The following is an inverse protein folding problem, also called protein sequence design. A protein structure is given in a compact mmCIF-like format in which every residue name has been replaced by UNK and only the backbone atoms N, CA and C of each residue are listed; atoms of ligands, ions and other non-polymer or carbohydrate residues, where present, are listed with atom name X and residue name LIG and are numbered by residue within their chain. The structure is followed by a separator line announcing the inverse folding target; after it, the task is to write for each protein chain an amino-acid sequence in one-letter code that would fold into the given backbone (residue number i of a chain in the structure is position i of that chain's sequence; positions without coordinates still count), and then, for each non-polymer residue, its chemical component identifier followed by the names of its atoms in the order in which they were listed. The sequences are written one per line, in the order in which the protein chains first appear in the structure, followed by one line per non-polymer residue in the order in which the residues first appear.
data_IF_258074816270
#
_entry.id   IF_258074816270
#
_cell.length_a   1.000
_cell.length_b   1.000
_cell.length_c   1.000
_cell.angle_alpha   90.00
_cell.angle_beta   90.00
_cell.angle_gamma   90.00
#
_symmetry.space_group_name_H-M   'P 1'
#
loop_
_entity.id
_entity.type
_entity.pdbx_description
1 polymer ?
#
# COMPACT_ATOMS: atom_id res chain seq x y z
N UNK A 1 -11.46 0.11 -22.06
CA UNK A 1 -12.05 -0.95 -21.15
C UNK A 1 -12.74 -0.37 -20.28
N UNK A 2 -13.88 -1.22 -19.86
CA UNK A 2 -14.68 -0.91 -18.58
C UNK A 2 -14.16 -1.08 -17.58
N UNK A 3 -13.98 -0.58 -16.23
CA UNK A 3 -13.38 -1.67 -15.00
C UNK A 3 -14.07 -0.99 -13.89
N UNK A 4 -13.81 -1.72 -13.07
CA UNK A 4 -14.33 -1.18 -11.37
C UNK A 4 -12.93 -1.06 -10.85
N UNK A 5 -12.91 -0.08 -9.71
CA UNK A 5 -12.05 0.18 -8.79
C UNK A 5 -12.83 -0.31 -6.99
N UNK A 6 -12.39 -0.69 -6.99
CA UNK A 6 -12.59 -1.05 -5.47
C UNK A 6 -11.28 0.10 -4.21
N UNK A 7 -11.86 0.53 -3.30
CA UNK A 7 -10.98 1.73 -2.65
C UNK A 7 -10.97 2.31 -3.56
N UNK A 8 -11.68 3.00 -3.85
CA UNK A 8 -11.50 4.44 -4.97
C UNK A 8 -11.44 5.50 -4.84
N UNK A 9 -12.09 5.65 -3.13
CA UNK A 9 -11.77 6.82 -2.33
C UNK A 9 -10.80 7.28 -1.33
N UNK A 10 -9.91 5.84 -1.82
CA UNK A 10 -8.71 5.65 -0.62
C UNK A 10 -7.28 6.32 -1.56
N UNK A 11 -6.18 6.63 -1.15
CA UNK A 11 -5.47 7.16 -1.17
C UNK A 11 -4.73 6.73 -2.78
N UNK A 12 -4.84 5.13 -3.02
CA UNK A 12 -3.81 4.73 -4.45
C UNK A 12 -5.05 4.87 -5.02
N UNK A 13 -6.18 4.81 -4.71
CA UNK A 13 -7.42 4.33 -5.70
C UNK A 13 -7.92 5.42 -5.89
N UNK A 14 -8.08 6.73 -5.61
CA UNK A 14 -8.39 8.03 -6.41
C UNK A 14 -7.68 8.30 -7.04
N UNK A 15 -6.13 8.42 -7.32
CA UNK A 15 -5.03 8.10 -8.18
C UNK A 15 -5.18 7.35 -9.32
N UNK A 16 -5.01 6.12 -9.06
CA UNK A 16 -6.01 5.38 -10.09
C UNK A 16 -6.83 5.56 -11.04
N UNK A 17 -7.87 6.08 -10.10
CA UNK A 17 -9.00 6.15 -11.02
C UNK A 17 -9.10 6.89 -12.12
N UNK A 18 -8.22 8.58 -11.24
CA UNK A 18 -7.87 9.38 -12.08
C UNK A 18 -6.82 9.54 -13.20
N UNK A 19 -6.29 8.64 -13.05
CA UNK A 19 -5.48 7.87 -14.07
C UNK A 19 -6.15 7.25 -15.06
N UNK A 20 -6.64 5.78 -15.24
CA UNK A 20 -7.77 5.61 -15.94
C UNK A 20 -8.94 6.49 -16.96
N UNK A 21 -9.45 7.47 -16.35
CA UNK A 21 -9.97 8.67 -16.54
C UNK A 21 -8.91 9.41 -17.57
N UNK A 22 -8.06 9.39 -17.46
CA UNK A 22 -7.37 10.10 -18.21
C UNK A 22 -6.66 9.34 -19.43
N UNK A 23 -6.78 8.14 -19.59
CA UNK A 23 -6.90 7.03 -20.24
C UNK A 23 -7.85 6.87 -21.00
N UNK A 24 -9.26 7.89 -21.35
CA UNK A 24 -10.22 7.55 -21.48
C UNK A 24 -10.27 5.80 -21.51
N UNK A 25 -10.85 5.59 -20.01
CA UNK A 25 -11.12 4.49 -19.86
C UNK A 25 -12.25 4.26 -18.94
N UNK A 26 -13.64 3.42 -19.06
CA UNK A 26 -14.98 3.65 -18.24
C UNK A 26 -14.95 3.02 -16.83
N UNK A 27 -14.68 4.13 -15.89
CA UNK A 27 -14.35 3.71 -14.67
C UNK A 27 -15.43 3.75 -13.72
N UNK A 28 -15.78 2.52 -12.93
CA UNK A 28 -16.72 2.52 -11.99
C UNK A 28 -15.68 2.40 -10.72
N UNK A 29 -16.35 3.27 -9.84
CA UNK A 29 -15.63 3.44 -8.86
C UNK A 29 -16.37 2.31 -7.28
N UNK A 30 -16.21 1.77 -6.67
CA UNK A 30 -16.49 1.23 -5.55
C UNK A 30 -15.96 1.59 -4.07
N UNK A 31 -16.73 1.87 -3.07
CA UNK A 31 -16.13 2.58 -1.65
C UNK A 31 -17.28 3.00 -1.04
N UNK A 32 -17.15 3.13 0.55
CA UNK A 32 -18.12 3.66 1.34
C UNK A 32 -18.64 4.52 1.43
N UNK A 33 -17.86 5.98 0.78
CA UNK A 33 -18.55 7.29 0.74
C UNK A 33 -18.17 7.64 -0.87
N UNK A 34 -18.34 6.82 -2.06
CA UNK A 34 -18.14 6.82 -3.48
C UNK A 34 -16.28 7.98 -3.96
N UNK A 35 -16.19 8.39 -5.18
CA UNK A 35 -15.34 9.00 -5.14
C UNK A 35 -16.13 10.17 -6.00
N UNK A 36 -15.94 11.43 -5.63
CA UNK A 36 -16.79 12.96 -6.05
C UNK A 36 -16.02 13.26 -8.13
N UNK A 37 -14.79 12.68 -8.04
CA UNK A 37 -14.14 12.59 -9.47
C UNK A 37 -15.01 11.88 -10.05
N UNK A 38 -15.72 10.74 -10.20
CA UNK A 38 -15.98 9.78 -11.07
C UNK A 38 -17.47 10.23 -11.46
N UNK A 39 -17.73 9.47 -12.37
CA UNK A 39 -19.16 9.62 -13.10
C UNK A 39 -19.87 9.10 -12.66
N UNK A 40 -19.79 7.67 -12.28
CA UNK A 40 -20.07 6.49 -12.31
C UNK A 40 -19.72 5.50 -10.61
N UNK A 41 -20.36 5.64 -9.50
CA UNK A 41 -20.48 5.15 -8.21
C UNK A 41 -21.01 3.72 -7.52
N UNK A 42 -20.10 3.37 -6.83
CA UNK A 42 -21.05 1.96 -6.21
C UNK A 42 -20.81 2.28 -5.01
N UNK A 43 -21.91 2.55 -3.86
CA UNK A 43 -21.07 2.31 -2.68
C UNK A 43 -21.52 1.40 -2.05
N UNK A 44 -20.48 0.51 -1.37
CA UNK A 44 -20.20 -0.13 -0.52
C UNK A 44 -18.96 -0.88 0.48
N UNK A 45 -19.71 -1.41 1.47
CA UNK A 45 -18.97 -1.46 2.66
C UNK A 45 -18.70 -3.32 2.66
N UNK A 46 -17.25 -3.55 2.15
CA UNK A 46 -17.25 -4.68 2.42
C UNK A 46 -17.23 -5.40 3.42
N UNK A 47 -16.97 -4.76 4.88
CA UNK A 47 -17.49 -5.36 6.22
C UNK A 47 -18.51 -6.01 5.98
N UNK A 48 -19.41 -5.30 5.40
CA UNK A 48 -21.13 -5.70 5.52
C UNK A 48 -21.45 -6.09 4.59
N UNK A 49 -21.52 -5.88 3.68
CA UNK A 49 -22.08 -5.88 2.06
C UNK A 49 -21.01 -7.05 1.10
N UNK A 50 -21.85 -7.22 0.05
CA UNK A 50 -21.16 -7.49 -0.75
C UNK A 50 -21.67 -7.22 -2.07
N UNK A 51 -21.39 -6.65 -3.42
CA UNK A 51 -21.50 -5.73 -4.73
C UNK A 51 -22.71 -7.17 -5.19
N UNK A 52 -23.82 -6.46 -5.39
CA UNK A 52 -25.28 -7.41 -6.14
C UNK A 52 -24.51 -8.11 -6.94
N UNK A 53 -25.34 -9.47 -7.45
CA UNK A 53 -25.13 -10.29 -7.91
C UNK A 53 -25.52 -9.67 -9.73
N UNK A 54 -24.79 -10.01 -10.84
CA UNK A 54 -24.67 -9.01 -12.00
C UNK A 54 -23.86 -7.66 -11.85
N UNK A 55 -23.49 -6.99 -10.94
CA UNK A 55 -22.66 -5.73 -11.21
C UNK A 55 -21.67 -6.01 -12.00
N UNK A 56 -21.02 -6.74 -12.17
CA UNK A 56 -20.12 -6.85 -13.12
C UNK A 56 -20.19 -7.34 -14.05
N UNK A 57 -21.12 -7.60 -15.06
CA UNK A 57 -21.51 -7.95 -16.14
C UNK A 57 -21.01 -7.08 -17.25
N UNK A 58 -20.42 -7.34 -18.58
CA UNK A 58 -19.53 -6.12 -18.97
C UNK A 58 -18.37 -5.67 -18.64
N UNK A 59 -17.90 -6.02 -17.36
CA UNK A 59 -16.71 -5.32 -17.02
C UNK A 59 -15.52 -6.45 -17.57
N UNK A 60 -14.79 -5.04 -18.03
CA UNK A 60 -13.50 -6.05 -18.79
C UNK A 60 -12.16 -6.67 -17.46
N UNK A 61 -12.32 -5.48 -16.06
CA UNK A 61 -10.98 -5.74 -15.48
C UNK A 61 -11.64 -5.41 -14.11
N UNK A 62 -11.50 -5.84 -12.86
CA UNK A 62 -11.36 -5.16 -11.53
C UNK A 62 -9.82 -5.20 -10.78
N UNK A 63 -9.59 -3.95 -10.36
CA UNK A 63 -8.13 -3.61 -9.38
C UNK A 63 -9.46 -3.39 -7.89
N UNK A 64 -8.74 -4.11 -7.30
CA UNK A 64 -9.09 -4.62 -6.04
C UNK A 64 -7.90 -4.17 -5.55
N UNK A 65 -8.29 -3.03 -5.15
CA UNK A 65 -7.41 -1.99 -3.82
C UNK A 65 -7.97 -1.91 -2.05
N UNK A 66 -9.22 -2.09 -2.13
CA UNK A 66 -10.20 -1.97 -0.95
C UNK A 66 -9.31 -3.09 0.41
N UNK A 67 -9.26 -2.42 1.28
CA UNK A 67 -9.15 -3.61 2.13
C UNK A 67 -8.68 -2.74 3.29
N UNK A 68 -8.31 -3.47 4.58
CA UNK A 68 -8.17 -2.98 6.19
C UNK A 68 -6.60 -2.95 6.34
N UNK A 69 -6.22 -1.65 6.47
CA UNK A 69 -4.68 -0.84 6.66
C UNK A 69 -4.83 -0.19 8.00
N UNK A 70 -4.27 -0.37 9.30
CA UNK A 70 -3.61 0.74 9.80
C UNK A 70 -5.12 1.15 10.94
N UNK A 71 -5.41 -0.05 11.65
CA UNK A 71 -5.88 0.08 13.01
C UNK A 71 -4.93 -0.55 13.78
N UNK A 72 -4.76 0.00 15.14
CA UNK A 72 -4.35 -0.42 16.70
C UNK A 72 -4.83 -0.18 17.34
N UNK A 73 -6.33 0.20 18.00
CA UNK A 73 -6.93 0.26 18.87
C UNK A 73 -7.47 -1.31 19.88
N UNK A 74 -7.77 -2.00 19.35
CA UNK A 74 -8.34 -3.67 19.57
C UNK A 74 -7.49 -4.53 18.82
N UNK A 75 -6.65 -5.24 19.75
CA UNK A 75 -6.20 -6.54 18.83
C UNK A 75 -7.03 -7.73 17.97
N UNK A 76 -8.05 -7.74 19.33
CA UNK A 76 -9.05 -9.22 18.57
C UNK A 76 -10.42 -8.58 17.52
N UNK A 77 -11.10 -7.51 17.47
CA UNK A 77 -11.93 -6.84 16.79
C UNK A 77 -10.95 -6.56 15.29
N UNK A 78 -9.80 -5.87 15.70
CA UNK A 78 -8.55 -5.53 14.36
C UNK A 78 -8.45 -7.05 13.62
N UNK A 79 -8.24 -8.17 14.84
CA UNK A 79 -7.97 -9.31 13.59
C UNK A 79 -8.99 -9.75 13.12
N UNK A 80 -10.33 -9.76 13.43
CA UNK A 80 -11.50 -10.34 12.74
C UNK A 80 -11.77 -9.37 11.58
N UNK A 81 -11.64 -8.37 11.82
CA UNK A 81 -11.61 -7.37 10.58
C UNK A 81 -10.60 -7.29 9.49
N UNK A 82 -9.36 -7.66 9.86
CA UNK A 82 -8.48 -8.10 9.03
C UNK A 82 -8.64 -9.30 8.05
N UNK A 83 -9.04 -10.61 8.40
CA UNK A 83 -9.53 -12.05 7.55
C UNK A 83 -10.83 -10.98 6.78
N UNK A 84 -11.68 -10.94 7.33
CA UNK A 84 -12.61 -10.56 6.39
C UNK A 84 -12.59 -9.75 5.28
N UNK A 85 -11.88 -8.65 5.37
CA UNK A 85 -11.87 -7.47 4.45
C UNK A 85 -10.49 -7.69 3.40
N UNK A 86 -9.43 -8.31 4.29
CA UNK A 86 -8.10 -8.60 3.43
C UNK A 86 -8.60 -10.32 2.68
N UNK A 87 -9.28 -11.04 3.64
CA UNK A 87 -8.97 -12.48 2.90
C UNK A 87 -10.63 -12.77 2.56
N UNK A 88 -11.37 -12.89 3.13
CA UNK A 88 -12.66 -13.28 2.56
C UNK A 88 -13.67 -12.17 1.66
N UNK A 89 -13.65 -11.15 1.71
CA UNK A 89 -13.93 -9.93 0.92
C UNK A 89 -13.22 -10.24 -0.36
N UNK A 90 -11.98 -10.53 -0.36
CA UNK A 90 -10.84 -10.55 -1.91
C UNK A 90 -11.79 -11.62 -2.54
N UNK A 91 -11.28 -12.78 -1.73
CA UNK A 91 -11.97 -14.04 -2.42
C UNK A 91 -13.25 -14.33 -2.87
N UNK A 92 -14.65 -13.48 -2.46
CA UNK A 92 -15.63 -13.63 -2.48
C UNK A 92 -15.57 -12.92 -3.65
N UNK A 93 -15.12 -11.44 -3.99
CA UNK A 93 -15.34 -10.61 -4.95
C UNK A 93 -14.45 -11.38 -6.17
N UNK A 94 -13.28 -11.61 -5.85
CA UNK A 94 -12.82 -12.53 -7.60
C UNK A 94 -13.66 -13.69 -7.35
N UNK A 95 -13.88 -14.60 -6.84
CA UNK A 95 -15.08 -15.63 -7.11
C UNK A 95 -16.16 -15.05 -8.13
N UNK A 96 -16.74 -14.01 -7.77
CA UNK A 96 -18.08 -12.99 -8.05
C UNK A 96 -17.51 -13.04 -9.96
N UNK A 97 -16.09 -12.26 -9.59
CA UNK A 97 -15.68 -11.51 -10.87
C UNK A 97 -15.52 -12.41 -11.82
N UNK A 98 -15.12 -13.52 -11.38
CA UNK A 98 -14.65 -14.51 -12.74
C UNK A 98 -16.27 -15.51 -13.02
N UNK A 99 -17.13 -15.84 -12.12
CA UNK A 99 -18.33 -16.06 -12.74
C UNK A 99 -19.13 -14.94 -13.18
N UNK A 100 -19.21 -13.65 -13.48
CA UNK A 100 -19.70 -12.77 -14.16
C UNK A 100 -18.61 -12.54 -15.58
N UNK A 101 -17.78 -13.27 -15.80
CA UNK A 101 -17.14 -13.19 -17.02
C UNK A 101 -16.05 -11.87 -17.00
N UNK A 102 -15.77 -11.07 -15.60
CA UNK A 102 -14.25 -10.52 -15.71
C UNK A 102 -12.93 -11.20 -16.26
N UNK A 103 -12.62 -10.61 -17.33
CA UNK A 103 -11.20 -11.16 -17.57
C UNK A 103 -10.11 -10.80 -16.99
N UNK A 104 -10.07 -9.81 -15.87
CA UNK A 104 -8.99 -9.70 -15.66
C UNK A 104 -8.90 -8.98 -13.61
N UNK A 105 -8.43 -9.79 -13.39
CA UNK A 105 -8.46 -9.27 -11.76
C UNK A 105 -7.01 -8.34 -10.90
N UNK A 106 -6.69 -7.71 -10.58
CA UNK A 106 -5.75 -7.20 -10.69
C UNK A 106 -5.93 -6.41 -8.66
N UNK A 107 -4.68 -7.60 -7.97
CA UNK A 107 -4.95 -7.27 -6.54
C UNK A 107 -3.98 -6.69 -5.82
N UNK A 108 -4.32 -5.22 -5.38
CA UNK A 108 -3.24 -4.47 -4.39
C UNK A 108 -2.80 -4.85 -3.33
N UNK A 109 -1.95 -5.29 -2.58
CA UNK A 109 -1.31 -6.59 -1.43
C UNK A 109 -0.21 -5.57 -1.25
N UNK A 110 0.93 -6.07 -0.83
CA UNK A 110 1.67 -5.70 -0.12
C UNK A 110 3.17 -6.27 0.00
N UNK A 111 4.22 -4.99 0.26
CA UNK A 111 5.37 -6.13 0.82
C UNK A 111 5.64 -6.57 2.10
N UNK A 112 4.55 -6.09 2.86
CA UNK A 112 4.60 -6.69 3.93
C UNK A 112 3.56 -8.43 3.75
N UNK A 113 3.31 -8.74 2.49
CA UNK A 113 2.90 -10.49 2.55
C UNK A 113 4.04 -10.64 2.24
N UNK A 114 5.48 -10.66 2.07
CA UNK A 114 7.07 -10.89 1.77
C UNK A 114 7.44 -11.33 2.92
N UNK A 115 6.95 -11.59 4.73
CA UNK A 115 7.23 -11.08 5.97
C UNK A 115 7.72 -12.88 6.14
N UNK A 116 8.40 -13.28 6.68
CA UNK A 116 9.03 -14.71 7.06
C UNK A 116 8.25 -14.91 8.10
N UNK A 117 7.36 -15.92 8.23
CA UNK A 117 6.43 -16.35 9.22
C UNK A 117 7.57 -16.34 10.58
N UNK A 118 8.75 -16.35 10.63
CA UNK A 118 10.31 -17.35 11.47
C UNK A 118 9.98 -15.76 12.47
N UNK A 119 9.83 -14.43 12.43
CA UNK A 119 10.44 -13.71 13.66
C UNK A 119 9.48 -14.49 14.86
N UNK A 120 10.34 -14.18 15.49
CA UNK A 120 10.14 -14.58 17.26
C UNK A 120 8.94 -13.59 17.69
N UNK A 121 7.97 -14.05 18.65
CA UNK A 121 7.00 -13.44 19.19
C UNK A 121 7.41 -12.60 20.21
N UNK A 122 7.04 -10.87 19.35
CA UNK A 122 6.80 -9.80 20.22
C UNK A 122 5.73 -9.41 19.85
N UNK A 123 4.56 -9.62 21.06
CA UNK A 123 2.93 -9.20 20.75
C UNK A 123 3.11 -7.32 19.86
N UNK A 124 3.90 -6.90 19.67
CA UNK A 124 4.03 -5.55 19.46
C UNK A 124 4.02 -5.36 17.62
N UNK A 125 4.53 -6.74 17.21
CA UNK A 125 5.05 -6.20 15.80
C UNK A 125 3.72 -7.60 15.09
N UNK A 126 2.75 -7.94 16.35
CA UNK A 126 1.26 -8.35 15.86
C UNK A 126 0.71 -8.13 14.82
N UNK A 127 0.02 -6.28 14.93
CA UNK A 127 -0.65 -5.88 13.46
C UNK A 127 -0.11 -5.59 12.44
N UNK A 128 1.46 -5.16 12.16
CA UNK A 128 1.88 -5.64 11.03
C UNK A 128 2.14 -6.90 10.52
N UNK A 129 2.16 -7.87 11.16
CA UNK A 129 2.75 -9.12 11.01
C UNK A 129 1.08 -9.70 10.44
N UNK A 130 -0.03 -9.02 11.19
CA UNK A 130 -1.65 -10.00 11.10
C UNK A 130 -1.91 -9.11 9.64
N UNK A 131 -1.85 -7.91 9.16
CA UNK A 131 -2.18 -7.33 8.12
C UNK A 131 -0.98 -7.89 6.68
N UNK A 132 0.43 -8.31 7.09
CA UNK A 132 1.73 -9.21 6.10
C UNK A 132 0.64 -10.42 5.52
N UNK A 133 0.13 -10.98 6.43
CA UNK A 133 0.04 -12.52 6.68
C UNK A 133 -1.38 -12.46 6.15
N UNK A 134 -2.29 -11.59 6.47
CA UNK A 134 -3.47 -11.61 5.23
C UNK A 134 -3.44 -11.25 4.36
N UNK A 135 -2.85 -10.58 4.17
CA UNK A 135 -2.60 -9.80 2.46
C UNK A 135 -2.03 -11.36 2.19
N UNK A 136 -0.52 -11.80 2.37
CA UNK A 136 -0.43 -13.17 1.78
C UNK A 136 -1.18 -14.34 1.20
N UNK A 137 -2.21 -14.52 2.53
CA UNK A 137 -2.96 -15.53 2.92
C UNK A 137 -4.15 -15.48 1.66
N UNK A 138 -4.56 -14.12 1.10
CA UNK A 138 -5.45 -13.21 -0.49
C UNK A 138 -4.80 -13.99 -1.55
N UNK A 139 -3.32 -13.24 -1.61
CA UNK A 139 -2.62 -13.74 -2.99
C UNK A 139 -2.79 -15.07 -3.07
N UNK A 140 -2.44 -16.36 -2.26
CA UNK A 140 -2.58 -17.88 -2.12
C UNK A 140 -3.75 -18.41 -2.63
N UNK A 141 -5.07 -17.95 -1.90
CA UNK A 141 -6.61 -18.01 -2.59
C UNK A 141 -6.62 -17.33 -3.57
N UNK A 142 -6.11 -16.52 -4.42
CA UNK A 142 -5.84 -15.81 -5.39
C UNK A 142 -5.37 -16.27 -6.44
N UNK A 143 -3.69 -16.62 -6.32
CA UNK A 143 -3.13 -17.83 -7.08
C UNK A 143 -3.97 -19.44 -7.22
N UNK A 144 -4.75 -19.48 -6.09
CA UNK A 144 -5.54 -21.03 -6.55
C UNK A 144 -6.80 -20.90 -7.27
N UNK A 145 -7.10 -19.54 -7.36
CA UNK A 145 -8.16 -19.42 -8.22
C UNK A 145 -7.56 -18.88 -9.62
N UNK A 146 -6.70 -18.65 -9.99
CA UNK A 146 -6.30 -18.40 -11.10
C UNK A 146 -5.82 -20.00 -12.14
N UNK A 147 -5.98 -20.82 -11.33
CA UNK A 147 -5.76 -22.43 -11.83
C UNK A 147 -7.04 -23.06 -12.75
N UNK A 148 -7.66 -22.40 -11.76
CA UNK A 148 -9.45 -22.80 -11.72
C UNK A 148 -10.45 -21.93 -12.68
N UNK A 149 -9.93 -21.08 -13.32
CA UNK A 149 -10.58 -19.94 -13.91
C UNK A 149 -9.96 -19.16 -15.05
N UNK A 150 -10.49 -18.94 -16.48
CA UNK A 150 -9.77 -17.98 -17.23
C UNK A 150 -9.83 -16.57 -16.69
N UNK A 151 -9.76 -16.47 -15.76
CA UNK A 151 -9.77 -14.85 -15.39
C UNK A 151 -8.24 -14.82 -15.14
N UNK A 152 -7.56 -13.62 -15.88
CA UNK A 152 -6.06 -13.50 -15.36
C UNK A 152 -6.35 -12.87 -13.98
N UNK A 153 -4.92 -13.24 -13.28
CA UNK A 153 -4.77 -12.04 -11.86
C UNK A 153 -3.39 -11.98 -11.37
N UNK A 154 -3.81 -11.10 -11.71
CA UNK A 154 -2.47 -9.70 -11.00
C UNK A 154 -2.08 -9.28 -10.12
N UNK A 155 -1.27 -9.50 -9.30
CA UNK A 155 -0.95 -9.56 -7.55
C UNK A 155 0.37 -8.35 -7.68
N UNK A 156 0.08 -7.42 -6.99
CA UNK A 156 1.27 -6.07 -7.29
C UNK A 156 1.40 -6.17 -5.56
N UNK A 157 2.57 -5.66 -4.95
CA UNK A 157 3.07 -5.72 -4.01
C UNK A 157 4.00 -4.02 -3.78
N UNK A 158 3.23 -3.19 -3.66
CA UNK A 158 3.55 -1.92 -3.52
C UNK A 158 4.74 -1.68 -1.98
N UNK A 159 5.90 -0.85 -2.23
CA UNK A 159 6.66 -0.71 -1.40
C UNK A 159 5.94 0.53 -0.08
N UNK A 160 6.72 1.30 0.80
CA UNK A 160 5.91 2.45 1.11
C UNK A 160 5.40 3.68 0.13
N UNK A 161 4.99 3.61 -0.05
CA UNK A 161 3.63 4.41 -1.11
C UNK A 161 3.78 6.09 -0.42
N UNK A 162 4.22 6.69 -0.85
CA UNK A 162 4.54 8.79 -0.60
C UNK A 162 3.78 9.30 -2.18
N UNK A 163 3.29 10.38 -1.74
CA UNK A 163 3.04 11.34 -2.21
C UNK A 163 2.04 12.55 -2.12
N UNK A 164 1.42 13.22 -2.65
CA UNK A 164 0.32 14.03 -2.11
C UNK A 164 -0.76 13.12 -1.12
N UNK A 165 -1.18 14.17 -0.66
CA UNK A 165 -2.31 12.87 0.64
C UNK A 165 -1.30 11.71 1.26
N UNK A 166 0.04 12.10 1.87
CA UNK A 166 0.22 10.79 2.71
C UNK A 166 -0.69 10.88 3.77
N UNK A 167 -0.44 9.46 3.94
CA UNK A 167 -0.95 9.02 5.02
C UNK A 167 0.07 8.09 5.58
N UNK A 168 -0.51 7.35 7.32
CA UNK A 168 0.09 6.79 8.18
C UNK A 168 1.22 7.27 8.71
N UNK A 169 2.13 6.54 8.77
CA UNK A 169 4.20 6.80 9.76
C UNK A 169 4.37 8.03 8.67
N UNK A 170 4.74 8.36 7.67
CA UNK A 170 5.10 9.77 6.73
C UNK A 170 4.37 10.56 7.21
N UNK A 171 3.26 10.35 7.46
CA UNK A 171 2.10 11.54 7.72
C UNK A 171 2.46 12.76 8.91
N UNK A 172 2.35 11.04 9.73
CA UNK A 172 3.05 11.28 11.39
C UNK A 172 4.39 12.19 11.22
N UNK A 173 5.03 11.44 10.86
CA UNK A 173 6.49 11.94 10.89
C UNK A 173 6.85 13.32 10.44
N UNK A 174 6.04 13.63 9.47
CA UNK A 174 6.33 15.16 8.53
C UNK A 174 5.13 16.02 9.77
N UNK A 175 4.10 15.96 10.22
CA UNK A 175 3.34 16.49 10.64
C UNK A 175 4.20 16.71 11.73
N UNK A 176 5.03 16.00 12.80
CA UNK A 176 5.61 16.32 13.91
C UNK A 176 6.85 17.14 13.80
N UNK A 177 7.67 16.87 12.26
CA UNK A 177 8.44 17.66 11.99
C UNK A 177 8.13 19.34 11.78
N UNK A 178 6.74 19.25 11.43
CA UNK A 178 6.47 20.79 10.87
C UNK A 178 5.93 20.86 12.55
N UNK A 179 4.96 20.63 13.38
CA UNK A 179 4.64 21.20 14.38
C UNK A 179 6.26 21.02 15.31
N UNK A 180 7.52 20.82 15.16
CA UNK A 180 8.71 20.99 15.94
C UNK A 180 8.72 20.50 16.92
N UNK A 181 7.90 19.42 17.31
CA UNK A 181 7.99 17.83 18.06
C UNK A 181 8.73 16.68 17.64
N UNK A 182 9.48 16.85 16.71
CA UNK A 182 9.97 15.56 16.20
C UNK A 182 11.38 15.71 16.67
N UNK A 183 12.25 14.76 17.39
CA UNK A 183 13.17 15.39 18.04
C UNK A 183 14.34 15.20 16.65
N UNK A 184 15.71 15.83 16.87
CA UNK A 184 16.67 15.30 15.87
C UNK A 184 16.72 14.05 15.74
N UNK A 185 17.09 13.15 15.35
CA UNK A 185 17.56 11.89 15.06
C UNK A 185 18.82 11.97 15.16
N UNK A 186 19.18 10.22 15.69
CA UNK A 186 20.46 9.60 15.21
C UNK A 186 21.06 10.13 13.48
N UNK A 187 21.87 9.50 12.97
CA UNK A 187 22.02 8.63 12.05
C UNK A 187 21.84 7.64 12.01
N UNK A 188 20.17 7.22 11.32
CA UNK A 188 19.69 5.99 11.26
C UNK A 188 20.26 5.59 9.14
N UNK A 189 20.90 4.58 9.85
CA UNK A 189 21.67 4.00 8.09
C UNK A 189 21.06 2.63 7.57
N UNK A 190 19.86 3.03 7.92
CA UNK A 190 18.50 1.56 7.61
C UNK A 190 18.35 1.80 5.82
N UNK A 191 17.75 0.84 5.50
CA UNK A 191 17.34 0.80 3.87
C UNK A 191 15.97 0.67 4.06
N UNK A 192 15.50 1.48 2.82
CA UNK A 192 13.87 1.38 2.77
C UNK A 192 13.51 1.58 1.84
N UNK A 193 12.50 0.75 0.84
CA UNK A 193 12.41 0.77 -0.34
C UNK A 193 11.16 1.53 -0.25
N UNK A 194 10.60 2.64 -1.44
CA UNK A 194 9.22 3.93 -1.47
C UNK A 194 9.12 3.49 -2.90
N UNK A 195 8.23 4.01 -2.83
CA UNK A 195 7.11 4.42 -4.41
C UNK A 195 6.66 5.87 -4.14
N UNK A 196 6.64 6.60 -5.09
CA UNK A 196 5.87 7.30 -5.41
C UNK A 196 3.98 6.74 -6.14
N UNK A 197 2.85 7.39 -5.78
CA UNK A 197 1.76 6.85 -5.54
C UNK A 197 1.64 6.93 -7.40
N UNK A 198 1.75 7.93 -7.98
CA UNK A 198 1.85 7.92 -9.48
C UNK A 198 2.39 7.18 -10.40
N UNK A 199 3.86 7.32 -9.73
CA UNK A 199 4.73 5.51 -11.00
C UNK A 199 4.07 4.63 -10.30
N UNK A 200 3.71 4.50 -8.97
CA UNK A 200 2.46 3.01 -8.74
C UNK A 200 1.36 2.93 -9.18
N UNK A 201 0.73 4.10 -9.31
CA UNK A 201 -0.57 3.81 -10.95
C UNK A 201 0.05 2.98 -11.92
N UNK A 202 0.92 4.25 -12.60
CA UNK A 202 1.48 3.73 -13.60
C UNK A 202 2.07 1.99 -13.85
N UNK A 203 3.03 1.93 -12.28
CA UNK A 203 3.57 0.39 -12.58
C UNK A 203 1.65 -0.67 -12.55
N UNK A 204 0.93 -0.10 -11.69
CA UNK A 204 -0.36 -1.02 -11.79
C UNK A 204 -0.68 -1.06 -13.49
N UNK A 205 -0.60 -0.33 -14.18
CA UNK A 205 -1.37 0.03 -15.99
C UNK A 205 -0.55 -0.85 -16.50
N UNK A 206 1.01 -0.76 -16.36
CA UNK A 206 2.23 -1.63 -17.18
C UNK A 206 1.97 -3.43 -16.33
N UNK A 207 1.61 -3.37 -15.15
CA UNK A 207 1.34 -4.98 -15.13
C UNK A 207 0.63 -5.22 -15.76
N UNK A 208 -1.12 -4.47 -15.29
CA UNK A 208 -2.56 -4.93 -16.28
C UNK A 208 -2.00 -5.24 -17.28
N UNK A 209 -1.17 -4.69 -18.54
CA UNK A 209 -1.28 -4.81 -19.91
C UNK A 209 -0.08 -5.80 -20.40
N UNK A 210 0.96 -5.83 -19.46
CA UNK A 210 2.34 -6.93 -19.82
C UNK A 210 2.02 -7.82 -18.84
N UNK A 211 1.53 -8.21 -17.83
CA UNK A 211 1.43 -8.89 -17.11
C UNK A 211 1.34 -10.40 -16.92
N UNK A 212 2.31 -11.27 -16.48
CA UNK A 212 1.60 -12.89 -16.57
C UNK A 212 0.91 -13.31 -15.41
N UNK A 213 -0.26 -14.12 -15.96
CA UNK A 213 -1.17 -14.56 -14.45
C UNK A 213 -0.56 -15.13 -13.42
N UNK A 214 -0.75 -15.31 -12.23
CA UNK A 214 -1.03 -15.71 -11.53
C UNK A 214 0.29 -15.39 -10.51
N UNK A 215 0.81 -13.93 -11.29
CA UNK A 215 2.17 -13.41 -11.30
C UNK A 215 2.26 -12.06 -9.94
N UNK A 216 2.97 -12.24 -9.05
CA UNK A 216 3.72 -11.23 -8.20
C UNK A 216 4.62 -10.17 -8.53
N UNK A 217 4.22 -9.16 -8.67
CA UNK A 217 5.55 -8.38 -9.11
C UNK A 217 5.33 -6.98 -7.76
N UNK A 218 6.30 -7.03 -6.93
CA UNK A 218 6.64 -5.92 -6.05
C UNK A 218 7.23 -4.51 -6.51
N UNK A 219 6.87 -3.70 -6.29
CA UNK A 219 6.89 -1.96 -7.15
C UNK A 219 7.64 -1.09 -6.02
N UNK A 220 8.49 -0.86 -6.60
CA UNK A 220 9.26 0.19 -5.64
C UNK A 220 10.23 1.08 -6.70
N UNK A 221 10.55 2.36 -6.15
CA UNK A 221 11.12 3.51 -6.84
C UNK A 221 12.68 3.20 -7.43
N UNK A 222 12.87 2.28 -7.13
CA UNK A 222 14.96 1.09 -7.28
C UNK A 222 15.90 1.92 -6.34
N UNK A 223 15.28 3.09 -5.62
CA UNK A 223 16.36 3.57 -4.56
C UNK A 223 15.87 3.20 -3.43
N UNK A 224 16.78 2.37 -2.71
CA UNK A 224 17.18 3.12 -1.27
C UNK A 224 17.05 4.04 -0.27
N UNK A 225 16.02 4.10 0.77
CA UNK A 225 16.10 5.14 2.07
C UNK A 225 16.69 5.27 3.44
N UNK A 226 17.53 5.98 3.59
CA UNK A 226 17.55 6.03 5.03
C UNK A 226 16.50 6.52 5.76
N UNK A 227 16.54 6.21 7.20
CA UNK A 227 15.34 7.30 7.82
C UNK A 227 15.53 8.37 8.03
N UNK A 228 17.10 9.06 7.99
CA UNK A 228 17.74 10.23 8.07
C UNK A 228 17.58 10.75 6.67
N UNK A 229 17.49 10.35 5.89
CA UNK A 229 17.66 10.87 4.49
C UNK A 229 16.25 11.50 4.09
N UNK A 230 15.10 10.13 4.54
CA UNK A 230 13.66 10.51 5.21
C UNK A 230 13.29 12.16 6.12
N UNK A 231 13.93 11.73 7.08
CA UNK A 231 13.75 12.84 7.81
C UNK A 231 13.99 14.84 7.38
N UNK A 232 15.57 14.45 6.50
CA UNK A 232 16.07 15.74 5.86
C UNK A 232 15.49 15.93 4.69
N UNK A 233 14.75 15.08 3.78
CA UNK A 233 13.99 15.48 2.61
C UNK A 233 12.94 16.17 3.01
N UNK A 234 12.24 15.63 4.16
CA UNK A 234 10.47 16.19 4.89
C UNK A 234 11.55 17.48 5.60
N UNK A 235 12.33 17.94 6.75
CA UNK A 235 13.19 19.19 6.71
C UNK A 235 13.08 20.46 5.35
N UNK A 236 13.79 19.56 4.58
CA UNK A 236 14.01 20.74 3.43
C UNK A 236 12.38 21.01 3.04
N UNK A 237 11.94 20.22 2.99
CA UNK A 237 10.65 20.41 1.97
C UNK A 237 9.48 21.45 3.05
N UNK A 238 9.76 21.40 3.80
CA UNK A 238 8.88 21.76 5.30
C UNK A 238 9.60 23.42 5.52
N UNK A 239 10.35 23.55 4.89
CA UNK A 239 11.59 24.46 5.01
C UNK A 239 12.39 24.63 6.69
N UNK A 240 12.22 23.81 7.22
CA UNK A 240 12.39 23.79 8.18
C UNK A 240 14.41 23.76 8.01
N UNK A 241 14.60 24.30 9.50
CA UNK A 241 16.51 23.92 10.10
C UNK A 241 16.92 22.59 9.99
N UNK A 242 17.78 22.22 9.95
CA UNK A 242 18.46 20.69 10.41
C UNK A 242 18.98 20.98 11.50
N UNK A 243 19.13 20.07 12.54
CA UNK A 243 18.98 20.29 14.15
C UNK A 243 20.57 20.58 13.69
N UNK A 244 21.26 21.45 14.66
CA UNK A 244 23.02 21.44 14.35
C UNK A 244 23.50 19.88 15.34
N UNK A 245 22.56 19.54 16.37
CA UNK A 245 22.56 18.50 17.31
C UNK A 245 21.91 17.01 17.14
N UNK A 246 22.34 15.87 17.09
CA UNK A 246 22.04 14.39 16.79
C UNK A 246 21.70 14.18 18.18
N UNK A 247 20.79 13.26 18.43
CA UNK A 247 20.98 12.61 19.85
C UNK A 247 21.65 11.44 19.46
N UNK A 248 22.49 10.99 20.15
CA UNK A 248 23.50 9.70 20.22
C UNK A 248 22.44 8.77 20.05
N UNK A 249 23.18 7.55 19.31
CA UNK A 249 22.14 6.03 19.05
C UNK A 249 21.47 5.50 19.95
N UNK A 250 22.52 5.24 21.10
CA UNK A 250 21.97 4.94 22.36
C UNK A 250 20.86 5.12 23.21
N UNK A 251 20.47 6.49 23.03
CA UNK A 251 19.19 6.92 23.63
C UNK A 251 18.04 6.14 22.73
N UNK A 252 18.33 5.82 21.52
CA UNK A 252 16.85 5.41 20.93
C UNK A 252 16.95 3.90 21.29
N UNK A 253 18.17 3.03 21.40
CA UNK A 253 17.84 1.54 22.34
C UNK A 253 17.52 1.75 23.34
N UNK A 254 17.45 2.82 24.36
CA UNK A 254 16.62 3.13 25.75
C UNK A 254 15.49 3.03 25.94
N UNK A 255 15.33 4.03 24.92
CA UNK A 255 13.68 4.82 24.72
C UNK A 255 12.87 3.31 23.86
N UNK A 256 13.65 2.17 23.10
CA UNK A 256 12.70 1.18 23.04
C UNK A 256 12.90 -0.53 23.68
N UNK A 257 13.56 0.19 25.05
CA UNK A 257 13.28 -0.91 26.53
C UNK A 257 11.33 -0.57 26.55
N UNK A 258 11.42 0.92 26.62
CA UNK A 258 9.88 1.33 27.34
C UNK A 258 8.97 0.37 26.78
N UNK A 259 8.05 -0.27 27.16
CA UNK A 259 7.21 -1.28 26.41
C UNK A 259 6.15 -0.06 25.70
N UNK A 260 5.25 -0.84 24.78
CA UNK A 260 4.41 -0.06 24.11
C UNK A 260 4.43 0.99 22.76
N UNK A 261 3.71 1.70 22.40
CA UNK A 261 3.92 2.44 21.29
C UNK A 261 4.58 3.39 20.81
N UNK A 262 5.72 3.49 21.88
CA UNK A 262 7.54 4.25 21.89
C UNK A 262 8.51 3.47 20.72
N UNK A 263 8.11 1.92 21.69
CA UNK A 263 9.18 1.10 21.06
C UNK A 263 8.77 0.44 19.62
N UNK A 264 7.23 0.59 19.10
CA UNK A 264 7.53 0.50 17.80
C UNK A 264 7.57 1.19 17.10
N UNK A 265 7.06 2.72 17.26
CA UNK A 265 7.95 3.75 16.77
C UNK A 265 9.14 3.48 16.13
N UNK A 266 10.02 3.42 17.49
CA UNK A 266 11.62 3.46 17.24
C UNK A 266 11.09 2.19 16.69
N UNK A 267 11.26 0.78 16.91
CA UNK A 267 11.53 0.08 16.00
C UNK A 267 11.33 0.17 14.45
N UNK A 268 10.37 0.69 13.73
CA UNK A 268 10.23 1.56 12.66
C UNK A 268 11.17 2.40 12.14
N UNK A 269 11.57 3.23 13.08
CA UNK A 269 12.93 4.12 12.64
C UNK A 269 13.74 3.51 12.04
N UNK A 270 14.40 2.06 12.51
CA UNK A 270 15.39 1.68 12.68
C UNK A 270 15.62 0.45 11.61
N UNK A 271 14.68 -0.25 11.52
CA UNK A 271 14.86 -1.53 10.71
C UNK A 271 14.69 -1.38 9.15
N UNK A 272 15.23 -2.27 8.42
CA UNK A 272 15.46 -2.81 7.05
C UNK A 272 14.38 -2.60 6.63
N UNK A 273 13.62 -2.27 5.09
CA UNK A 273 12.73 -2.98 4.78
C UNK A 273 12.87 -2.19 3.43
N UNK A 274 13.54 -3.09 2.55
CA UNK A 274 14.75 -3.14 1.17
C UNK A 274 13.96 -4.41 0.47
N UNK A 275 13.46 -4.12 -0.71
CA UNK A 275 12.47 -4.74 -1.44
C UNK A 275 13.19 -4.63 -2.77
N UNK A 276 13.03 -5.68 -3.91
CA UNK A 276 13.73 -5.84 -5.27
C UNK A 276 12.27 -5.73 -5.98
N UNK A 277 12.78 -4.56 -7.07
CA UNK A 277 11.41 -4.22 -8.08
C UNK A 277 11.97 -5.13 -9.88
N UNK A 278 12.99 -5.66 -9.85
CA UNK A 278 14.01 -6.62 -10.87
C UNK A 278 12.63 -6.81 -11.97
N UNK A 279 11.47 -7.96 -11.46
CA UNK A 279 10.66 -8.65 -11.94
C UNK A 279 9.55 -7.56 -12.87
N UNK A 280 9.00 -6.38 -12.63
CA UNK A 280 8.44 -4.92 -13.10
C UNK A 280 9.37 -4.60 -14.20
N UNK A 281 10.70 -4.16 -13.29
CA UNK A 281 12.10 -3.32 -14.33
C UNK A 281 11.67 -4.24 -15.90
N UNK A 282 12.20 -5.62 -15.71
CA UNK A 282 11.86 -6.40 -16.72
C UNK A 282 10.66 -6.04 -17.98
N UNK A 283 9.56 -5.92 -17.38
CA UNK A 283 8.46 -5.31 -18.24
C UNK A 283 9.02 -3.73 -18.47
N UNK A 284 9.53 -3.26 -18.43
CA UNK A 284 9.89 -2.14 -18.67
C UNK A 284 9.61 -0.86 -17.90
N UNK A 285 9.49 -1.28 -16.69
CA UNK A 285 9.14 0.05 -15.74
C UNK A 285 10.06 0.78 -14.96
N UNK A 286 9.97 1.89 -15.19
CA UNK A 286 10.82 2.52 -14.58
C UNK A 286 10.61 3.93 -13.73
N UNK A 287 10.83 4.02 -12.32
CA UNK A 287 10.04 5.21 -11.85
C UNK A 287 10.52 6.46 -12.18
N UNK A 288 9.75 7.50 -12.15
CA UNK A 288 9.91 8.62 -12.53
C UNK A 288 10.59 9.82 -11.56
N UNK A 289 9.59 9.65 -10.33
CA UNK A 289 9.59 10.10 -9.24
C UNK A 289 10.62 9.67 -8.15
N UNK A 290 11.39 10.42 -7.48
CA UNK A 290 12.51 10.04 -6.20
C UNK A 290 11.85 10.91 -4.93
N UNK A 291 11.59 10.01 -3.90
CA UNK A 291 11.76 10.75 -2.61
C UNK A 291 12.60 12.23 -2.72
N UNK A 292 13.70 11.90 -2.82
CA UNK A 292 14.72 13.15 -2.38
C UNK A 292 14.33 13.77 -3.30
N UNK A 293 13.28 13.78 -4.45
CA UNK A 293 13.57 15.62 -5.55
C UNK A 293 12.25 16.38 -4.90
N UNK A 294 11.31 15.60 -4.45
CA UNK A 294 10.21 15.93 -3.85
C UNK A 294 10.41 17.44 -2.96
N UNK A 295 9.42 18.35 -3.64
CA UNK A 295 9.08 19.77 -3.08
C UNK A 295 7.83 19.87 -2.73
N UNK A 296 7.34 21.27 -2.07
CA UNK A 296 6.18 21.39 -1.41
C UNK A 296 4.62 21.20 -2.10
N UNK A 297 4.72 21.24 -3.27
CA UNK A 297 3.25 21.25 -4.68
C UNK A 297 3.69 19.59 -4.70
N UNK A 298 4.69 18.41 -3.86
CA UNK A 298 4.39 16.97 -4.47
C UNK A 298 3.87 16.32 -3.18
N UNK A 299 3.79 17.03 -1.84
CA UNK A 299 3.31 16.21 -0.68
C UNK A 299 1.94 16.76 -0.26
#
# INVERSE_FOLDING_TARGET
MKSIVTGSSGFIGSRLCHFLNKQDQDVIGVSRTGNEDLQANLICDFETDKLTTGTMFGIDTVFHLAGYAHDVSNPKESMERYVKLNIEATKDLAIQASKEGVKTFVFISSVKAEIPTNLQDNSQIKTARIYGETKRKAELELVELSRDTDMKILIIRPSLVYGPDLKGNLLSMRNAINSGWFPPLPEIKNSRSMVHVDDLVRAIFLIYDKGLDGEIYTVTDGKKYSTTEIYETFCKTLKKDLPKWRLPFFFLKILSLVPGTLKQKITKLVEDESYSSSKIESLGFSARLRFGDMNETLF
#
